data_IF_170540332181
#
_entry.id   IF_170540332181
#
_cell.length_a   1.000
_cell.length_b   1.000
_cell.length_c   1.000
_cell.angle_alpha   90.00
_cell.angle_beta   90.00
_cell.angle_gamma   90.00
#
_symmetry.space_group_name_H-M   'P 1'
#
loop_
_entity.id
_entity.type
_entity.pdbx_description
1 polymer ?
#
# COMPACT_ATOMS: atom_id res chain seq x y z
N UNK A 1 -2.96 34.51 18.58
CA UNK A 1 -1.92 33.74 18.85
C UNK A 1 -2.33 32.61 19.31
N UNK A 2 -2.45 31.32 18.47
CA UNK A 2 -2.43 30.22 18.70
C UNK A 2 -2.58 29.05 17.84
N UNK A 3 -1.65 27.86 18.24
CA UNK A 3 -1.60 26.54 17.95
C UNK A 3 -0.75 26.85 16.19
N UNK A 4 -1.29 27.35 15.38
CA UNK A 4 -1.11 27.50 13.90
C UNK A 4 0.06 27.24 13.62
N UNK A 5 1.26 27.82 14.26
CA UNK A 5 2.72 27.31 14.51
C UNK A 5 3.47 26.54 15.00
N UNK A 6 2.86 25.76 15.54
CA UNK A 6 2.69 24.06 16.19
C UNK A 6 3.32 23.24 14.47
N UNK A 7 3.74 23.53 13.75
CA UNK A 7 3.91 22.34 12.49
C UNK A 7 4.54 21.06 13.27
N UNK A 8 5.34 20.52 12.26
CA UNK A 8 6.73 19.49 12.57
C UNK A 8 7.43 20.00 14.05
N UNK A 9 7.75 20.89 14.04
CA UNK A 9 8.47 21.31 15.47
C UNK A 9 7.53 21.07 16.58
N UNK A 10 6.34 21.35 16.99
CA UNK A 10 5.72 20.80 18.03
C UNK A 10 5.75 19.34 18.16
N UNK A 11 5.45 19.14 16.83
CA UNK A 11 5.51 16.94 16.76
C UNK A 11 6.43 16.78 17.35
N UNK A 12 7.63 17.34 17.48
CA UNK A 12 9.10 16.66 17.61
C UNK A 12 9.33 17.23 19.05
N UNK A 13 8.68 18.10 19.76
CA UNK A 13 8.41 18.14 21.23
C UNK A 13 7.78 16.98 21.64
N UNK A 14 6.64 16.64 21.07
CA UNK A 14 5.61 15.82 21.98
C UNK A 14 6.35 14.05 21.80
N UNK A 15 6.77 13.78 20.99
CA UNK A 15 7.89 12.67 20.28
C UNK A 15 8.89 12.11 21.30
N UNK A 16 10.13 13.55 21.25
CA UNK A 16 10.81 13.48 22.28
C UNK A 16 10.53 13.18 23.86
N UNK A 17 9.03 13.45 24.16
CA UNK A 17 8.69 13.42 25.56
C UNK A 17 8.19 11.64 25.47
N UNK A 18 7.20 11.40 24.65
CA UNK A 18 6.98 10.26 24.85
C UNK A 18 7.78 9.06 24.38
N UNK A 19 8.86 9.31 23.83
CA UNK A 19 10.25 8.69 23.46
C UNK A 19 10.90 8.51 24.88
N UNK A 20 11.25 9.66 25.57
CA UNK A 20 11.75 9.37 26.92
C UNK A 20 10.86 8.35 28.37
N UNK A 21 9.16 8.54 28.40
CA UNK A 21 8.61 7.57 28.90
C UNK A 21 8.55 6.48 28.09
N UNK A 22 8.52 6.21 26.75
CA UNK A 22 8.64 4.29 25.92
C UNK A 22 9.81 4.09 25.52
N UNK A 23 10.68 4.88 25.07
CA UNK A 23 12.07 4.47 24.69
C UNK A 23 11.69 4.17 23.35
N UNK A 24 12.96 5.08 22.32
CA UNK A 24 13.00 5.03 21.22
C UNK A 24 12.93 3.53 20.54
N UNK A 25 13.14 2.64 21.23
CA UNK A 25 12.59 1.21 20.57
C UNK A 25 11.76 0.75 20.59
N UNK A 26 10.88 1.15 21.33
CA UNK A 26 9.27 0.69 21.43
C UNK A 26 8.36 1.41 20.48
N UNK A 27 7.98 2.23 20.04
CA UNK A 27 7.37 3.04 19.11
C UNK A 27 7.79 2.56 17.51
N UNK A 28 9.01 2.25 17.28
CA UNK A 28 8.85 1.17 16.17
C UNK A 28 9.01 -0.24 15.79
N UNK A 29 9.03 -1.07 17.07
CA UNK A 29 8.28 -2.27 17.53
C UNK A 29 6.79 -2.11 17.21
N UNK A 30 6.27 -1.31 18.10
CA UNK A 30 4.89 -1.78 18.05
C UNK A 30 4.31 -1.39 16.61
N UNK A 31 5.03 -0.04 15.91
CA UNK A 31 4.91 0.24 14.84
C UNK A 31 4.27 -0.73 13.31
N UNK A 32 6.24 -1.40 13.82
CA UNK A 32 6.50 -2.86 12.85
C UNK A 32 5.04 -4.23 13.29
N UNK A 33 4.95 -4.15 14.61
CA UNK A 33 3.99 -5.26 15.19
C UNK A 33 2.53 -4.61 14.05
N UNK A 34 2.01 -3.47 14.25
CA UNK A 34 0.58 -3.16 13.64
C UNK A 34 0.77 -3.10 12.34
N UNK A 35 1.49 -2.55 11.61
CA UNK A 35 1.56 -2.26 10.49
C UNK A 35 1.68 -4.12 9.49
N UNK A 36 2.03 -5.03 10.47
CA UNK A 36 1.52 -6.27 9.82
C UNK A 36 0.70 -6.74 9.84
N UNK A 37 0.06 -6.25 10.61
CA UNK A 37 -1.92 -6.30 10.92
C UNK A 37 -2.48 -5.53 10.15
N UNK A 38 -2.19 -4.44 9.72
CA UNK A 38 -2.68 -3.66 8.60
C UNK A 38 -2.38 -3.77 7.52
N UNK A 39 -1.17 -4.35 7.04
CA UNK A 39 -0.71 -4.95 5.37
C UNK A 39 -1.56 -5.99 5.58
N UNK A 40 -2.05 -6.96 6.49
CA UNK A 40 -2.56 -8.32 5.97
C UNK A 40 -3.90 -7.29 5.83
N UNK A 41 -4.51 -6.76 6.59
CA UNK A 41 -5.87 -6.17 7.11
C UNK A 41 -6.34 -5.39 5.14
N UNK A 42 -5.30 -4.71 5.00
CA UNK A 42 -5.02 -3.79 3.45
C UNK A 42 -5.50 -4.47 2.51
N UNK A 43 -4.52 -6.34 2.70
CA UNK A 43 -4.46 -6.92 1.53
C UNK A 43 -6.27 -8.08 1.36
N UNK A 44 -6.70 -8.21 2.49
CA UNK A 44 -8.20 -8.50 2.83
C UNK A 44 -9.19 -7.73 2.51
N UNK A 45 -8.80 -6.80 2.59
CA UNK A 45 -10.22 -5.54 2.37
C UNK A 45 -9.79 -5.38 0.79
N UNK A 46 -8.70 -5.28 0.54
CA UNK A 46 -8.34 -5.56 -0.75
C UNK A 46 -9.04 -6.44 -1.73
N UNK A 47 -8.80 -7.44 -1.39
CA UNK A 47 -9.08 -8.93 -1.79
C UNK A 47 -10.94 -8.90 -1.83
N UNK A 48 -11.44 -8.81 -0.60
CA UNK A 48 -13.16 -8.43 -0.77
C UNK A 48 -13.64 -7.30 -1.64
N UNK A 49 -12.62 -6.01 -1.59
CA UNK A 49 -13.36 -5.45 -2.38
C UNK A 49 -13.27 -5.75 -3.99
N UNK A 50 -11.73 -6.56 -4.49
CA UNK A 50 -12.19 -6.87 -6.03
C UNK A 50 -12.59 -7.62 -6.28
N UNK A 51 -13.14 -8.62 -5.47
CA UNK A 51 -14.54 -10.33 -5.49
C UNK A 51 -15.87 -9.18 -5.85
N UNK A 52 -15.66 -8.07 -5.53
CA UNK A 52 -17.21 -7.18 -6.25
C UNK A 52 -16.87 -6.74 -7.62
N UNK A 53 -15.39 -6.59 -8.05
CA UNK A 53 -15.33 -6.31 -9.33
C UNK A 53 -14.78 -7.49 -10.45
N UNK A 54 -14.93 -8.60 -9.89
CA UNK A 54 -14.29 -9.60 -10.87
C UNK A 54 -14.62 -10.57 -11.64
N UNK A 55 -16.11 -10.34 -11.85
CA UNK A 55 -17.08 -10.82 -12.75
C UNK A 55 -16.73 -10.36 -14.60
N UNK A 56 -15.47 -9.71 -14.46
CA UNK A 56 -15.35 -9.55 -16.07
C UNK A 56 -13.83 -8.84 -16.39
N UNK A 57 -12.83 -9.23 -15.82
CA UNK A 57 -11.50 -9.23 -15.97
C UNK A 57 -10.72 -10.21 -16.02
N UNK A 58 -11.41 -11.16 -15.44
CA UNK A 58 -10.22 -12.88 -15.12
C UNK A 58 -10.19 -13.46 -16.71
N UNK A 59 -10.51 -12.79 -17.68
CA UNK A 59 -10.45 -13.83 -19.10
C UNK A 59 -9.08 -13.06 -20.12
N UNK A 60 -8.99 -11.84 -20.07
CA UNK A 60 -8.10 -11.24 -21.02
C UNK A 60 -6.85 -11.59 -20.44
N UNK A 61 -6.16 -11.44 -19.65
CA UNK A 61 -4.73 -11.43 -19.31
C UNK A 61 -3.76 -12.57 -19.86
N UNK A 62 -4.27 -14.15 -19.96
CA UNK A 62 -4.07 -15.04 -20.84
C UNK A 62 -4.30 -15.01 -22.37
N UNK A 63 -4.16 -14.21 -22.64
CA UNK A 63 -4.40 -14.36 -23.92
C UNK A 63 -3.13 -13.21 -24.80
N UNK A 64 -2.35 -12.68 -24.16
CA UNK A 64 -1.27 -11.83 -24.52
C UNK A 64 0.01 -12.68 -25.19
N UNK A 65 0.42 -13.79 -26.19
CA UNK A 65 1.31 -14.61 -26.52
C UNK A 65 0.32 -15.53 -27.65
N UNK A 66 -0.08 -14.62 -28.22
CA UNK A 66 -0.19 -15.86 -29.77
C UNK A 66 -0.84 -14.25 -30.86
N UNK A 67 0.01 -12.82 -30.88
CA UNK A 67 -0.30 -12.60 -32.46
C UNK A 67 1.18 -12.01 -32.80
N UNK A 68 1.99 -12.47 -33.41
CA UNK A 68 3.00 -12.18 -34.09
C UNK A 68 3.39 -12.81 -35.09
N UNK A 69 2.99 -14.01 -36.19
CA UNK A 69 3.04 -14.58 -37.24
C UNK A 69 2.11 -14.97 -38.44
N UNK A 70 1.36 -13.31 -38.52
CA UNK A 70 0.40 -13.19 -40.44
C UNK A 70 0.56 -12.20 -40.80
N UNK A 71 1.87 -11.09 -40.37
CA UNK A 71 2.42 -10.33 -41.38
C UNK A 71 3.26 -10.55 -42.80
N UNK A 72 3.52 -12.16 -43.28
CA UNK A 72 4.38 -12.15 -44.28
C UNK A 72 3.95 -13.29 -45.27
N UNK A 73 2.57 -12.94 -45.47
CA UNK A 73 1.94 -14.09 -46.56
C UNK A 73 1.40 -13.41 -47.43
N UNK A 74 1.12 -11.92 -47.22
CA UNK A 74 0.39 -11.51 -48.30
C UNK A 74 1.24 -10.56 -49.23
N UNK A 75 2.71 -10.42 -49.53
CA UNK A 75 3.47 -10.00 -50.35
C UNK A 75 3.61 -11.29 -51.30
N UNK A 76 3.63 -11.56 -51.90
CA UNK A 76 3.84 -12.36 -53.42
C UNK A 76 2.48 -12.67 -54.44
#
# INVERSE_FOLDING_TARGET
>A
MGFSGIGIPGLIIILVITLIVFGPKKLPEIGSAFGKTLSEFKKSAKDIMDDHDKDTVSSVSSASSADNDKQSLLKE
#
